data_IF_309228369962
#
_entry.id   IF_309228369962
#
_cell.length_a   1.000
_cell.length_b   1.000
_cell.length_c   1.000
_cell.angle_alpha   90.00
_cell.angle_beta   90.00
_cell.angle_gamma   90.00
#
_symmetry.space_group_name_H-M   'P 1'
#
loop_
_entity.id
_entity.type
_entity.pdbx_description
1 polymer ?
#
# COMPACT_ATOMS: atom_id res chain seq x y z
N UNK A 1 -38.25 -31.66 -0.39
CA UNK A 1 -36.67 -32.31 -0.33
C UNK A 1 -36.11 -31.32 -0.82
N UNK A 2 -36.89 -30.84 -2.22
CA UNK A 2 -36.03 -30.00 -3.51
C UNK A 2 -35.77 -28.33 -2.89
N UNK A 3 -36.85 -28.27 -2.37
CA UNK A 3 -36.74 -26.99 -1.83
C UNK A 3 -35.72 -26.51 -0.38
N UNK A 4 -35.60 -27.41 0.59
CA UNK A 4 -34.57 -27.59 1.42
C UNK A 4 -33.81 -27.67 1.26
N UNK A 5 -32.82 -28.49 -0.04
CA UNK A 5 -31.37 -27.86 -0.69
C UNK A 5 -31.48 -26.55 -1.62
N UNK A 6 -32.54 -26.13 -2.31
CA UNK A 6 -31.62 -24.62 -3.04
C UNK A 6 -31.98 -23.85 -1.78
N UNK A 7 -32.37 -24.16 -0.82
CA UNK A 7 -32.33 -22.73 0.80
C UNK A 7 -30.97 -22.99 1.02
N UNK A 8 -30.54 -24.20 1.49
CA UNK A 8 -29.15 -24.86 1.77
C UNK A 8 -28.02 -23.71 1.13
N UNK A 9 -28.32 -24.01 -0.01
CA UNK A 9 -27.27 -23.69 -1.34
C UNK A 9 -27.11 -22.06 -1.10
N UNK A 10 -28.39 -21.52 -1.22
CA UNK A 10 -28.73 -20.13 -1.26
C UNK A 10 -27.74 -19.25 -0.40
N UNK A 11 -28.27 -20.16 1.13
CA UNK A 11 -27.37 -19.84 2.42
C UNK A 11 -25.52 -19.76 2.07
N UNK A 12 -25.17 -20.99 1.44
CA UNK A 12 -23.74 -21.33 1.66
C UNK A 12 -22.96 -19.82 0.34
N UNK A 13 -24.23 -19.79 -0.70
CA UNK A 13 -23.84 -18.30 -1.34
C UNK A 13 -23.87 -17.33 -0.56
N UNK A 14 -25.05 -17.23 -0.07
CA UNK A 14 -24.68 -15.99 0.91
C UNK A 14 -23.92 -15.80 1.95
N UNK A 15 -22.99 -16.30 2.83
CA UNK A 15 -22.18 -16.70 3.62
C UNK A 15 -20.88 -16.38 2.70
N UNK A 16 -20.48 -16.67 1.12
CA UNK A 16 -19.45 -16.78 0.98
C UNK A 16 -19.22 -15.14 0.10
N UNK A 17 -20.64 -14.51 -0.39
CA UNK A 17 -20.29 -13.78 -0.70
C UNK A 17 -20.04 -12.75 0.34
N UNK A 18 -20.53 -12.82 1.77
CA UNK A 18 -20.27 -12.17 2.72
C UNK A 18 -18.60 -11.82 3.21
N UNK A 19 -18.33 -12.72 3.29
CA UNK A 19 -16.74 -13.15 3.43
C UNK A 19 -15.91 -12.79 1.99
N UNK A 20 -16.30 -12.44 0.67
CA UNK A 20 -15.54 -12.03 -0.41
C UNK A 20 -15.83 -10.60 0.16
N UNK A 21 -16.76 -10.23 0.15
CA UNK A 21 -16.97 -8.35 0.07
C UNK A 21 -15.81 -8.25 1.85
N UNK A 22 -15.79 -8.81 2.48
CA UNK A 22 -15.16 -8.23 3.89
C UNK A 22 -13.74 -8.77 3.42
N UNK A 23 -13.30 -9.52 2.68
CA UNK A 23 -11.84 -9.95 2.12
C UNK A 23 -11.21 -8.57 1.19
N UNK A 24 -12.24 -8.32 0.60
CA UNK A 24 -12.31 -7.34 -0.70
C UNK A 24 -12.40 -5.61 0.15
N UNK A 25 -13.26 -5.44 1.00
CA UNK A 25 -13.78 -3.97 1.53
C UNK A 25 -13.55 -4.31 2.95
N UNK A 26 -13.41 -4.92 3.67
CA UNK A 26 -13.32 -4.90 5.12
C UNK A 26 -12.23 -4.73 6.02
N UNK A 27 -10.81 -5.03 5.44
CA UNK A 27 -9.58 -4.99 5.53
C UNK A 27 -9.29 -3.78 5.34
N UNK A 28 -8.12 -2.93 5.92
CA UNK A 28 -7.38 -1.61 6.31
C UNK A 28 -5.94 -2.04 5.20
N UNK A 29 -5.20 -1.48 4.27
CA UNK A 29 -4.31 -1.46 4.16
C UNK A 29 -2.73 -1.25 5.48
N UNK A 30 -1.44 -1.56 5.33
CA UNK A 30 -1.03 -1.61 6.87
C UNK A 30 1.00 -1.68 5.71
N UNK A 31 1.36 -1.30 5.96
CA UNK A 31 2.93 -1.65 6.20
C UNK A 31 3.49 -3.01 6.42
N UNK A 32 4.33 -3.30 6.04
CA UNK A 32 4.53 -4.71 6.44
C UNK A 32 6.38 -5.00 6.40
N UNK A 33 6.90 -3.95 5.70
CA UNK A 33 8.16 -3.92 6.21
C UNK A 33 8.49 -1.92 5.94
N UNK A 34 9.38 -1.74 6.48
CA UNK A 34 10.27 0.19 6.39
C UNK A 34 11.68 -0.74 6.72
N UNK A 35 12.02 0.30 5.69
CA UNK A 35 13.89 0.60 6.43
C UNK A 35 13.80 1.90 5.44
N UNK A 36 15.29 2.46 6.08
CA UNK A 36 15.34 3.74 5.25
C UNK A 36 16.93 3.67 4.88
N UNK A 37 17.45 3.99 3.87
CA UNK A 37 19.13 3.70 3.87
C UNK A 37 19.37 5.46 3.32
N UNK A 38 20.30 5.68 4.27
CA UNK A 38 20.83 7.35 4.24
C UNK A 38 22.15 7.26 4.08
N UNK A 39 22.47 8.59 3.23
CA UNK A 39 23.82 8.98 2.75
C UNK A 39 23.97 10.69 3.51
N UNK A 40 24.67 10.99 4.19
CA UNK A 40 24.58 12.17 4.77
C UNK A 40 23.31 12.43 5.40
N UNK A 41 22.82 13.76 4.87
CA UNK A 41 21.37 14.32 5.14
C UNK A 41 20.84 13.77 3.65
N UNK A 42 21.06 12.73 2.66
CA UNK A 42 20.00 12.20 1.70
C UNK A 42 19.17 10.86 2.46
N UNK A 43 18.09 11.07 2.81
CA UNK A 43 17.58 9.63 3.05
C UNK A 43 16.63 8.89 1.97
N UNK A 44 16.50 7.63 1.51
CA UNK A 44 15.52 6.85 0.38
C UNK A 44 14.82 5.69 1.64
N UNK A 45 13.42 6.30 1.67
CA UNK A 45 12.25 4.91 2.34
C UNK A 45 12.05 4.22 1.27
N UNK A 46 11.90 2.85 1.58
CA UNK A 46 11.84 1.51 1.13
C UNK A 46 11.06 1.12 1.92
N UNK A 47 9.55 0.48 1.28
CA UNK A 47 8.08 0.42 1.85
C UNK A 47 7.97 -1.09 1.25
N UNK A 48 7.29 -2.00 2.10
CA UNK A 48 6.60 -3.12 1.96
C UNK A 48 4.92 -3.06 2.03
N UNK A 49 4.35 -2.80 1.34
CA UNK A 49 2.84 -2.33 1.76
C UNK A 49 1.76 -3.84 1.45
N UNK A 50 1.25 -3.94 2.25
CA UNK A 50 -0.22 -4.83 1.94
C UNK A 50 -1.24 -3.83 1.67
N UNK A 51 -2.17 -4.47 1.07
CA UNK A 51 -3.53 -3.25 0.67
C UNK A 51 -4.66 -4.39 0.91
N UNK A 52 -4.50 -5.58 1.12
CA UNK A 52 -5.56 -6.29 2.43
C UNK A 52 -6.93 -6.39 1.03
N UNK A 53 -6.54 -6.19 0.20
CA UNK A 53 -7.72 -6.80 -1.34
C UNK A 53 -7.29 -7.88 -1.36
N UNK A 54 -8.46 -8.39 -2.54
CA UNK A 54 -8.21 -9.44 -3.75
C UNK A 54 -7.53 -9.26 -5.08
N UNK A 55 -8.31 -7.92 -5.40
CA UNK A 55 -7.98 -7.54 -6.55
C UNK A 55 -7.94 -6.11 -6.36
N UNK A 56 -7.38 -5.02 -7.53
CA UNK A 56 -6.98 -4.10 -7.42
C UNK A 56 -7.12 -3.55 -8.76
N UNK A 57 -8.49 -3.06 -9.28
CA UNK A 57 -9.10 -2.51 -10.90
C UNK A 57 -7.68 -1.13 -10.95
N UNK A 58 -6.97 -0.41 -10.29
CA UNK A 58 -6.34 1.01 -10.71
C UNK A 58 -5.29 1.03 -10.07
N UNK A 59 -4.30 0.58 -10.10
CA UNK A 59 -2.65 0.49 -9.82
C UNK A 59 -2.16 2.26 -9.26
N UNK A 60 -2.73 3.02 -10.35
CA UNK A 60 -2.18 4.85 -9.79
C UNK A 60 -2.98 5.11 -9.08
N UNK A 61 -4.53 4.95 -8.56
CA UNK A 61 -5.29 4.79 -7.48
C UNK A 61 -4.98 4.57 -6.13
N UNK A 62 -4.53 3.12 -6.44
CA UNK A 62 -3.87 2.59 -5.62
C UNK A 62 -2.44 2.88 -4.65
N UNK A 63 -1.89 3.50 -5.89
CA UNK A 63 -0.45 3.86 -5.32
C UNK A 63 -0.59 5.60 -4.60
N UNK A 64 -1.71 6.27 -5.44
CA UNK A 64 -2.25 7.31 -4.46
C UNK A 64 -2.33 7.47 -3.47
N UNK A 65 -3.27 6.71 -2.90
CA UNK A 65 -4.03 5.99 -1.45
C UNK A 65 -2.65 6.03 -0.88
N UNK A 66 -1.74 4.86 -0.98
CA UNK A 66 -0.67 4.47 0.01
C UNK A 66 0.21 5.93 0.16
N UNK A 67 0.74 6.53 -1.16
CA UNK A 67 1.17 7.83 -0.77
C UNK A 67 0.29 8.82 0.16
N UNK A 68 -0.97 8.98 -0.06
CA UNK A 68 -1.42 9.68 0.78
C UNK A 68 -1.00 9.41 2.53
N UNK A 69 -1.29 8.09 2.67
CA UNK A 69 -1.19 7.39 3.89
C UNK A 69 0.13 7.92 4.30
N UNK A 70 0.90 7.39 3.55
CA UNK A 70 2.43 8.12 4.04
C UNK A 70 2.66 9.62 4.38
N UNK A 71 1.99 9.99 3.52
CA UNK A 71 1.65 12.05 4.34
C UNK A 71 0.93 12.05 5.40
N UNK A 72 -0.06 11.48 5.43
CA UNK A 72 -0.90 11.75 6.69
C UNK A 72 0.09 11.00 7.60
N UNK A 73 1.06 9.63 7.84
CA UNK A 73 1.44 9.35 9.02
C UNK A 73 0.13 8.23 9.45
N UNK A 74 -0.59 7.89 8.78
CA UNK A 74 -2.31 7.16 9.39
C UNK A 74 -1.69 5.41 9.11
N UNK A 75 -0.80 4.96 8.77
CA UNK A 75 -0.93 3.31 8.88
C UNK A 75 -0.64 2.75 10.32
N UNK A 76 -1.67 1.97 10.47
CA UNK A 76 -2.10 1.32 11.98
C UNK A 76 -0.66 0.57 12.57
N UNK A 77 0.51 0.24 12.29
CA UNK A 77 1.63 -0.74 12.46
C UNK A 77 2.43 0.03 12.44
N UNK A 78 3.00 1.26 11.78
CA UNK A 78 3.94 2.11 12.12
C UNK A 78 3.93 3.69 12.50
N UNK A 79 4.68 4.25 12.68
CA UNK A 79 4.18 5.73 12.68
C UNK A 79 6.01 6.04 12.28
N UNK A 80 6.09 7.15 10.99
CA UNK A 80 6.68 7.32 10.89
C UNK A 80 7.80 8.77 11.63
N UNK A 81 8.87 8.73 11.76
CA UNK A 81 9.57 9.86 12.63
C UNK A 81 9.79 11.08 12.03
N UNK A 82 8.65 11.57 10.97
CA UNK A 82 9.18 13.12 10.29
C UNK A 82 9.46 14.37 10.89
N UNK A 83 9.63 14.13 12.34
CA UNK A 83 10.84 15.21 12.98
C UNK A 83 11.64 15.13 13.01
N UNK A 84 12.63 13.92 12.96
CA UNK A 84 13.62 13.27 12.92
C UNK A 84 14.67 13.23 11.34
N UNK A 85 14.15 12.74 10.13
CA UNK A 85 13.74 13.45 8.94
C UNK A 85 12.54 13.45 7.93
N UNK A 86 12.37 13.77 7.11
CA UNK A 86 11.45 13.57 6.07
C UNK A 86 12.19 12.76 4.18
N UNK A 87 11.49 11.39 4.11
CA UNK A 87 12.56 11.23 3.40
C UNK A 87 12.47 11.87 1.34
N UNK A 88 13.35 11.75 1.28
CA UNK A 88 14.06 12.71 0.04
C UNK A 88 13.28 11.67 -1.71
N UNK A 89 13.40 10.33 -1.52
CA UNK A 89 13.09 9.29 -1.98
C UNK A 89 12.42 7.70 -1.43
N UNK A 90 10.72 8.07 -2.16
CA UNK A 90 10.01 7.06 -1.83
C UNK A 90 10.27 5.77 -3.06
N UNK A 91 10.20 4.39 -1.85
CA UNK A 91 10.07 3.25 -2.97
C UNK A 91 8.96 2.30 -2.32
N UNK A 92 7.98 2.17 -3.00
CA UNK A 92 6.97 1.04 -2.76
C UNK A 92 6.82 0.06 -3.34
N UNK A 93 7.10 -1.52 -2.67
CA UNK A 93 6.40 -2.65 -3.42
C UNK A 93 5.11 -3.04 -2.84
N UNK A 94 4.40 -3.07 -3.60
CA UNK A 94 2.90 -3.18 -3.15
C UNK A 94 1.98 -4.54 -3.33
N UNK A 95 1.69 -5.25 -2.08
CA UNK A 95 1.68 -6.79 -2.45
C UNK A 95 -0.18 -6.78 -2.14
N UNK A 96 -0.92 -7.67 -2.18
CA UNK A 96 -2.76 -7.89 -2.37
C UNK A 96 -2.51 -8.13 -1.09
N UNK A 97 -1.67 -9.01 -0.24
CA UNK A 97 -1.60 -9.74 0.70
C UNK A 97 -0.12 -10.32 1.68
N UNK A 98 -0.28 -11.02 3.02
CA UNK A 98 0.79 -11.47 3.16
C UNK A 98 1.22 -12.27 2.46
N UNK A 99 0.97 -13.31 1.76
CA UNK A 99 1.04 -14.52 1.33
C UNK A 99 1.88 -14.40 0.14
N UNK A 100 1.35 -13.19 -0.44
CA UNK A 100 2.63 -12.58 -2.11
C UNK A 100 3.65 -12.13 -1.40
N UNK A 101 3.82 -11.80 -0.28
CA UNK A 101 5.41 -11.31 0.48
C UNK A 101 6.04 -12.17 0.38
N UNK A 102 5.63 -13.51 1.18
CA UNK A 102 6.18 -14.77 1.65
C UNK A 102 6.75 -15.70 0.62
N UNK A 103 5.75 -15.60 -0.73
CA UNK A 103 6.50 -16.16 -2.13
C UNK A 103 7.06 -14.89 -3.15
N UNK A 104 7.22 -13.98 -2.68
CA UNK A 104 7.95 -12.46 -3.54
C UNK A 104 7.50 -11.92 -4.71
N UNK A 105 6.16 -12.18 -4.72
CA UNK A 105 5.36 -11.66 -6.02
C UNK A 105 4.17 -10.28 -5.54
N UNK A 106 5.25 -9.35 -5.99
CA UNK A 106 4.41 -8.01 -5.95
C UNK A 106 3.18 -7.72 -6.99
N UNK A 107 2.11 -6.90 -6.32
CA UNK A 107 0.74 -6.63 -6.87
C UNK A 107 1.69 -5.93 -8.38
N UNK A 108 2.11 -4.83 -7.91
CA UNK A 108 3.23 -3.29 -8.59
C UNK A 108 4.21 -3.06 -7.60
N UNK A 109 5.32 -1.88 -8.44
CA UNK A 109 6.30 -1.08 -7.82
C UNK A 109 5.44 -0.09 -7.93
N UNK A 110 5.81 1.14 -6.92
CA UNK A 110 6.02 2.47 -7.47
C UNK A 110 7.53 3.43 -6.93
N UNK A 111 7.59 4.21 -7.63
CA UNK A 111 8.48 5.58 -6.69
C UNK A 111 7.64 6.40 -6.85
N UNK A 112 8.00 7.78 -6.20
CA UNK A 112 7.95 9.02 -5.36
C UNK A 112 9.20 9.53 -5.50
N UNK A 113 9.47 10.40 -6.70
CA UNK A 113 11.33 10.93 -6.74
C UNK A 113 10.49 12.30 -7.18
N UNK A 114 11.75 13.17 -6.83
CA UNK A 114 11.60 14.96 -7.49
C UNK A 114 12.29 14.56 -8.72
N UNK A 115 11.48 15.21 -10.06
CA UNK A 115 11.71 15.66 -11.16
C UNK A 115 13.88 15.91 -10.83
N UNK A 116 14.01 16.81 -10.37
CA UNK A 116 15.29 17.12 -10.02
C UNK A 116 16.05 16.58 -8.61
N UNK A 117 17.13 15.73 -8.56
CA UNK A 117 17.49 14.82 -7.83
C UNK A 117 18.53 15.96 -6.60
N UNK A 118 17.83 16.50 -5.65
CA UNK A 118 18.40 17.65 -4.98
C UNK A 118 17.92 16.94 -3.80
N UNK A 119 19.01 16.95 -2.89
CA UNK A 119 19.01 16.94 -1.56
C UNK A 119 18.14 17.36 -0.01
N UNK A 120 17.74 18.59 -1.02
CA UNK A 120 16.54 20.06 -0.25
C UNK A 120 15.54 19.63 -0.24
N UNK A 121 15.15 18.65 -1.17
CA UNK A 121 13.75 18.40 -1.40
C UNK A 121 13.32 17.01 -0.36
N UNK A 122 12.14 17.11 0.24
CA UNK A 122 11.12 15.95 0.52
C UNK A 122 9.87 15.86 -0.17
N UNK A 123 9.39 14.63 0.29
CA UNK A 123 8.11 14.22 -0.38
C UNK A 123 7.08 15.34 0.19
N UNK A 124 7.07 15.55 1.55
CA UNK A 124 6.09 16.00 2.23
C UNK A 124 6.13 17.26 1.79
N UNK A 125 7.19 18.06 1.86
CA UNK A 125 7.11 19.42 1.76
C UNK A 125 7.02 20.48 0.43
N UNK A 126 7.61 20.00 -0.38
CA UNK A 126 7.97 20.20 -1.79
C UNK A 126 7.29 19.00 -3.17
N UNK A 127 6.14 18.61 -2.54
CA UNK A 127 5.10 17.84 -3.57
C UNK A 127 5.21 17.82 -4.66
N UNK A 128 4.74 19.12 -5.01
CA UNK A 128 4.62 19.82 -6.43
C UNK A 128 5.72 19.18 -7.54
N UNK A 129 7.17 19.02 -6.65
CA UNK A 129 8.30 18.66 -7.38
C UNK A 129 8.56 17.10 -7.52
N UNK A 130 7.53 16.70 -6.84
CA UNK A 130 7.58 14.72 -7.06
C UNK A 130 7.15 14.64 -8.12
N UNK A 131 7.16 13.35 -9.14
CA UNK A 131 6.48 12.30 -9.42
C UNK A 131 6.05 11.11 -9.16
N UNK A 132 5.09 10.74 -9.01
CA UNK A 132 4.53 9.34 -9.32
C UNK A 132 4.89 8.35 -10.37
N UNK A 133 5.66 7.58 -9.77
CA UNK A 133 5.69 6.57 -11.46
C UNK A 133 5.76 5.26 -10.92
N UNK A 134 4.60 4.58 -11.75
CA UNK A 134 4.67 2.76 -11.60
C UNK A 134 5.49 2.01 -12.56
N UNK A 135 5.83 0.82 -11.98
CA UNK A 135 6.83 -0.03 -12.76
C UNK A 135 5.77 -1.51 -12.80
#
# INVERSE_FOLDING_TARGET
MYIQKIRKVFIILMILLIILLYLQFGRDMDVYNSYVFSVGYYHEQQLKVVINKIWVNDNRKCANDILQRCKANSFKSIEFCYDSYIPNELYVDVYLSDIYIKIGHPLFSFSYLPEDAKSEYNFLDDSEKYVLKIQ
#
